data_IF_257295615117
#
_entry.id   IF_257295615117
#
_cell.length_a   1.000
_cell.length_b   1.000
_cell.length_c   1.000
_cell.angle_alpha   90.00
_cell.angle_beta   90.00
_cell.angle_gamma   90.00
#
_symmetry.space_group_name_H-M   'P 1'
#
loop_
_entity.id
_entity.type
_entity.pdbx_description
1 polymer ?
#
# COMPACT_ATOMS: atom_id res chain seq x y z
N UNK A 1 -13.01 22.34 -0.18
CA UNK A 1 -13.51 21.81 0.05
C UNK A 1 -13.39 20.27 -0.36
N UNK A 2 -12.26 19.75 0.84
CA UNK A 2 -11.93 17.91 0.60
C UNK A 2 -11.46 17.40 1.95
N UNK A 3 -11.97 16.72 2.43
CA UNK A 3 -11.23 15.62 3.56
C UNK A 3 -12.17 15.38 4.53
N UNK A 4 -12.92 16.12 5.21
CA UNK A 4 -13.79 16.32 6.70
C UNK A 4 -13.64 14.63 7.24
N UNK A 5 -13.46 14.46 8.47
CA UNK A 5 -13.29 13.61 9.56
C UNK A 5 -14.21 12.44 9.12
N UNK A 6 -15.75 12.79 8.41
CA UNK A 6 -16.73 12.19 8.25
C UNK A 6 -15.95 11.12 6.67
N UNK A 7 -15.64 11.58 5.91
CA UNK A 7 -15.06 10.99 5.04
C UNK A 7 -14.00 10.10 5.36
N UNK A 8 -12.80 9.91 6.11
CA UNK A 8 -11.79 8.90 6.59
C UNK A 8 -13.00 7.94 7.56
N UNK A 9 -13.93 7.92 7.99
CA UNK A 9 -14.69 7.59 9.17
C UNK A 9 -15.58 6.09 7.94
N UNK A 10 -16.13 7.02 6.59
CA UNK A 10 -16.73 6.15 5.98
C UNK A 10 -15.77 5.78 4.84
N UNK A 11 -14.86 6.20 4.49
CA UNK A 11 -13.86 5.04 3.90
C UNK A 11 -13.54 3.87 4.52
N UNK A 12 -12.87 4.29 5.57
CA UNK A 12 -12.37 3.53 6.52
C UNK A 12 -13.33 2.47 6.62
N UNK A 13 -14.82 2.49 7.18
CA UNK A 13 -15.67 1.57 7.48
C UNK A 13 -16.09 0.77 6.14
N UNK A 14 -16.21 1.34 5.29
CA UNK A 14 -16.36 0.90 4.19
C UNK A 14 -15.57 -0.65 3.57
N UNK A 15 -14.42 -0.12 3.62
CA UNK A 15 -13.20 -0.51 3.13
C UNK A 15 -12.81 -1.88 4.29
N UNK A 16 -13.23 -1.70 6.01
CA UNK A 16 -12.98 -3.07 6.83
C UNK A 16 -14.36 -3.97 6.71
N UNK A 17 -15.40 -3.18 6.33
CA UNK A 17 -16.94 -4.33 6.37
C UNK A 17 -16.80 -5.26 4.89
N UNK A 18 -16.59 -4.16 3.88
CA UNK A 18 -16.18 -4.83 2.29
C UNK A 18 -15.13 -5.91 2.13
N UNK A 19 -14.02 -5.96 3.38
CA UNK A 19 -13.21 -6.54 2.86
C UNK A 19 -13.17 -7.48 3.95
N UNK A 20 -14.19 -7.34 4.98
CA UNK A 20 -14.90 -9.30 6.09
C UNK A 20 -15.89 -9.78 5.15
N UNK A 21 -16.74 -8.32 4.70
CA UNK A 21 -17.57 -9.75 3.67
C UNK A 21 -16.90 -10.58 2.50
N UNK A 22 -15.83 -10.12 1.39
CA UNK A 22 -15.35 -10.06 0.70
C UNK A 22 -14.08 -11.91 1.20
N UNK A 23 -14.09 -11.54 2.22
CA UNK A 23 -12.93 -12.80 3.44
C UNK A 23 -13.89 -14.02 3.26
N UNK A 24 -15.12 -13.50 4.17
CA UNK A 24 -15.78 -14.49 4.11
C UNK A 24 -16.20 -15.15 3.30
N UNK A 25 -16.99 -14.22 2.57
CA UNK A 25 -17.08 -15.33 0.67
C UNK A 25 -16.38 -16.09 -0.15
N UNK A 26 -15.16 -15.23 -0.16
CA UNK A 26 -14.28 -16.34 -0.93
C UNK A 26 -13.73 -17.11 -0.18
N UNK A 27 -13.34 -17.49 1.37
CA UNK A 27 -12.61 -18.27 2.10
C UNK A 27 -13.93 -19.73 1.60
N UNK A 28 -15.24 -19.33 1.76
CA UNK A 28 -16.41 -20.25 1.61
C UNK A 28 -15.59 -21.03 -0.09
N UNK A 29 -16.24 -20.04 -1.40
CA UNK A 29 -15.90 -20.54 -2.24
C UNK A 29 -14.47 -21.14 -2.67
N UNK A 30 -12.91 -20.58 -1.76
CA UNK A 30 -11.99 -21.38 -2.26
C UNK A 30 -11.51 -22.83 -1.12
N UNK A 31 -12.26 -22.66 -0.31
CA UNK A 31 -12.60 -24.13 0.36
C UNK A 31 -13.12 -25.06 -0.62
N UNK A 32 -13.82 -24.83 -1.19
CA UNK A 32 -14.60 -25.40 -2.14
C UNK A 32 -13.86 -25.80 -3.74
N UNK A 33 -12.82 -25.04 -3.85
CA UNK A 33 -11.80 -25.40 -4.99
C UNK A 33 -10.61 -26.45 -4.46
N UNK A 34 -10.85 -26.14 -3.34
CA UNK A 34 -9.48 -27.67 -2.72
C UNK A 34 -7.66 -27.62 -2.63
N UNK A 35 -7.67 -26.02 -3.84
CA UNK A 35 -6.59 -25.34 -3.78
C UNK A 35 -5.80 -24.65 -2.51
N UNK A 36 -4.99 -25.31 -1.60
CA UNK A 36 -4.62 -25.08 -0.43
C UNK A 36 -3.67 -23.76 -0.12
N UNK A 37 -3.17 -23.16 -1.71
CA UNK A 37 -2.32 -21.52 -0.87
C UNK A 37 -3.75 -20.46 -1.63
N UNK A 38 -5.09 -21.06 -2.29
CA UNK A 38 -6.04 -20.25 -1.92
C UNK A 38 -6.09 -19.47 -0.71
N UNK A 39 -6.26 -20.08 0.09
CA UNK A 39 -6.64 -19.66 1.40
C UNK A 39 -5.67 -18.93 2.37
N UNK A 40 -4.18 -19.11 2.15
CA UNK A 40 -3.19 -18.08 3.03
C UNK A 40 -2.79 -16.89 2.07
N UNK A 41 -3.40 -16.89 0.57
CA UNK A 41 -3.31 -15.59 -0.33
C UNK A 41 -4.47 -15.26 -0.02
N UNK A 42 -5.57 -15.26 0.15
CA UNK A 42 -6.66 -14.24 0.50
C UNK A 42 -6.50 -13.73 1.77
N UNK A 43 -6.11 -14.60 2.89
CA UNK A 43 -5.54 -13.88 4.34
C UNK A 43 -5.14 -12.79 4.31
N UNK A 44 -3.73 -13.09 3.96
CA UNK A 44 -2.84 -12.06 3.28
C UNK A 44 -2.92 -10.49 2.60
N UNK A 45 -4.18 -11.10 1.42
CA UNK A 45 -4.66 -9.72 0.61
C UNK A 45 -5.46 -8.95 1.86
N UNK A 46 -6.26 -9.50 2.15
CA UNK A 46 -7.41 -8.97 3.25
C UNK A 46 -6.72 -8.17 4.30
N UNK A 47 -5.84 -8.80 4.48
CA UNK A 47 -5.30 -7.81 5.90
C UNK A 47 -5.00 -6.63 5.23
N UNK A 48 -4.45 -7.44 4.29
CA UNK A 48 -3.85 -5.31 3.86
C UNK A 48 -4.31 -4.48 3.71
N UNK A 49 -6.06 -5.13 2.87
CA UNK A 49 -6.95 -3.94 2.73
C UNK A 49 -7.09 -3.62 4.54
N UNK A 50 -7.65 -4.76 5.41
CA UNK A 50 -7.68 -4.11 6.46
C UNK A 50 -6.97 -3.39 7.35
N UNK A 51 -5.66 -3.36 7.24
CA UNK A 51 -4.53 -1.98 7.25
C UNK A 51 -5.01 -1.04 6.77
N UNK A 52 -5.14 -0.81 5.60
CA UNK A 52 -5.31 0.56 4.93
C UNK A 52 -6.78 0.85 5.87
N UNK A 53 -7.53 0.52 5.51
CA UNK A 53 -9.14 1.09 6.27
C UNK A 53 -8.79 1.03 7.73
N UNK A 54 -8.10 0.46 8.45
CA UNK A 54 -7.52 0.52 9.95
C UNK A 54 -6.75 1.84 9.87
N UNK A 55 -5.97 2.43 8.94
CA UNK A 55 -5.01 3.28 9.10
C UNK A 55 -6.45 4.56 8.90
N UNK A 56 -7.26 4.55 8.01
CA UNK A 56 -8.34 5.72 7.89
C UNK A 56 -9.37 6.11 8.94
N UNK A 57 -9.71 4.82 9.84
CA UNK A 57 -10.03 4.96 11.04
C UNK A 57 -9.25 5.55 11.86
N UNK A 58 -7.88 5.35 12.66
CA UNK A 58 -7.39 5.83 12.99
C UNK A 58 -7.00 7.34 12.92
N UNK A 59 -6.57 7.72 11.57
CA UNK A 59 -7.21 8.73 11.37
C UNK A 59 -8.04 9.92 11.64
N UNK A 60 -9.28 9.04 11.52
CA UNK A 60 -10.54 9.89 11.98
C UNK A 60 -10.55 10.31 13.70
N UNK A 61 -10.06 9.27 14.32
CA UNK A 61 -10.30 9.06 15.95
C UNK A 61 -9.10 10.00 16.00
N UNK A 62 -7.75 10.16 15.24
CA UNK A 62 -6.61 11.29 16.03
C UNK A 62 -6.96 12.71 15.95
N UNK A 63 -8.14 12.90 14.65
CA UNK A 63 -8.67 14.09 14.55
C UNK A 63 -9.65 14.37 15.52
N UNK A 64 -10.74 13.61 16.14
CA UNK A 64 -11.33 13.51 16.90
C UNK A 64 -11.29 13.73 18.35
N UNK A 65 -9.92 12.93 18.37
CA UNK A 65 -9.66 13.23 20.11
C UNK A 65 -8.06 13.86 19.68
N UNK A 66 -7.91 14.92 18.99
CA UNK A 66 -6.70 15.16 19.02
C UNK A 66 -5.43 14.67 19.56
N UNK A 67 -5.13 13.19 19.15
CA UNK A 67 -4.30 12.61 20.10
C UNK A 67 -3.13 12.29 19.20
N UNK A 68 -2.25 12.32 19.33
CA UNK A 68 -0.58 12.04 18.45
C UNK A 68 -0.27 11.03 18.31
N UNK A 69 -0.76 9.83 19.53
CA UNK A 69 -0.51 8.70 19.67
C UNK A 69 -1.38 8.05 18.60
N UNK A 70 -2.37 7.86 18.52
CA UNK A 70 -3.54 7.64 17.99
C UNK A 70 -3.39 7.91 16.41
N UNK A 71 -2.77 8.93 16.44
CA UNK A 71 -2.01 9.39 14.54
C UNK A 71 -1.15 8.26 14.30
N UNK A 72 -0.23 8.64 15.01
CA UNK A 72 1.23 7.66 15.20
C UNK A 72 1.00 6.11 14.93
N UNK A 73 0.14 5.66 15.58
CA UNK A 73 -0.23 4.08 15.67
C UNK A 73 -0.72 3.69 14.06
N UNK A 74 -1.81 5.20 13.75
CA UNK A 74 -2.22 5.01 12.45
C UNK A 74 -1.58 4.57 11.34
N UNK A 75 -0.43 5.54 11.29
CA UNK A 75 0.76 5.76 10.08
C UNK A 75 1.52 4.31 10.25
N UNK A 76 1.71 3.44 11.81
CA UNK A 76 1.94 2.03 11.41
C UNK A 76 1.36 1.42 10.93
N UNK A 77 -0.04 1.17 11.12
CA UNK A 77 -1.02 0.38 10.66
C UNK A 77 -0.97 0.82 9.37
N UNK A 78 -1.03 1.56 8.06
CA UNK A 78 -0.83 1.64 7.03
C UNK A 78 0.63 1.58 6.82
N UNK A 79 1.76 1.23 6.89
CA UNK A 79 2.67 1.09 6.30
C UNK A 79 3.26 -0.30 6.24
N UNK A 80 2.48 -1.25 7.45
CA UNK A 80 1.86 -2.88 7.63
C UNK A 80 1.37 -3.34 6.53
N UNK A 81 0.60 -2.53 6.26
CA UNK A 81 -0.13 -3.62 4.59
C UNK A 81 0.68 -4.00 3.89
N UNK A 82 1.96 -3.18 3.56
CA UNK A 82 2.82 -3.74 2.46
C UNK A 82 3.36 -4.88 2.66
N UNK A 83 3.54 -5.09 3.87
CA UNK A 83 3.89 -6.59 4.65
C UNK A 83 3.12 -7.45 4.27
N UNK A 84 1.82 -7.39 4.71
CA UNK A 84 1.08 -8.39 3.89
C UNK A 84 0.56 -8.45 2.37
N UNK A 85 1.05 -7.77 1.85
CA UNK A 85 0.88 -7.38 0.47
C UNK A 85 2.06 -8.20 -0.39
N UNK A 86 3.37 -8.09 0.40
CA UNK A 86 4.45 -8.94 0.07
C UNK A 86 3.92 -10.51 0.23
N UNK A 87 3.63 -10.50 1.56
CA UNK A 87 3.51 -11.96 1.99
C UNK A 87 2.09 -13.11 0.83
N UNK A 88 1.32 -12.29 0.24
CA UNK A 88 0.17 -12.77 -0.66
C UNK A 88 1.12 -12.78 -1.83
N UNK A 89 2.22 -11.86 -2.23
CA UNK A 89 2.77 -12.07 -3.61
C UNK A 89 3.61 -13.34 -3.45
N UNK A 90 4.40 -13.38 -2.11
CA UNK A 90 5.09 -14.95 -1.80
C UNK A 90 4.13 -16.19 -2.10
N UNK A 91 2.87 -16.14 -1.55
CA UNK A 91 1.92 -16.90 -1.76
C UNK A 91 1.48 -17.36 -3.52
N UNK A 92 1.25 -16.34 -4.01
CA UNK A 92 1.48 -16.61 -5.71
C UNK A 92 2.49 -16.68 -6.55
N UNK A 93 3.60 -16.55 -6.23
CA UNK A 93 4.85 -16.64 -6.94
C UNK A 93 5.26 -18.04 -6.57
N UNK A 94 4.93 -18.56 -5.31
CA UNK A 94 5.24 -19.62 -4.68
C UNK A 94 6.76 -19.62 -4.55
N UNK A 95 7.25 -18.35 -3.92
CA UNK A 95 8.65 -17.83 -3.63
C UNK A 95 8.86 -17.05 -2.50
N UNK A 96 9.97 -17.47 -2.19
CA UNK A 96 10.58 -16.79 -0.61
C UNK A 96 10.95 -15.20 -1.45
N UNK A 97 10.37 -14.11 -0.87
CA UNK A 97 10.86 -13.05 -1.03
C UNK A 97 11.52 -11.77 -0.23
N UNK A 98 11.68 -13.14 1.11
CA UNK A 98 12.17 -12.19 2.20
C UNK A 98 11.03 -10.79 3.18
N UNK A 99 9.95 -11.13 2.76
CA UNK A 99 9.08 -10.20 3.04
C UNK A 99 9.43 -9.98 4.76
N UNK A 100 9.92 -10.61 5.63
CA UNK A 100 10.12 -10.22 6.42
C UNK A 100 11.39 -8.95 6.80
N UNK A 101 11.86 -8.59 6.47
CA UNK A 101 12.87 -7.13 5.94
C UNK A 101 12.28 -5.96 5.43
N UNK A 102 10.77 -6.30 5.17
CA UNK A 102 9.96 -4.85 5.16
C UNK A 102 9.62 -5.04 6.83
N UNK A 103 8.89 -5.35 7.97
CA UNK A 103 8.79 -5.84 9.09
C UNK A 103 10.45 -4.53 10.29
N UNK A 104 11.31 -4.78 9.32
CA UNK A 104 12.69 -4.61 10.05
C UNK A 104 12.09 -2.72 9.78
N UNK A 105 12.13 -2.40 8.26
CA UNK A 105 11.97 -0.80 7.96
C UNK A 105 10.90 -0.47 8.47
N UNK A 106 9.72 -1.22 8.74
CA UNK A 106 8.37 -0.86 9.72
C UNK A 106 8.30 -0.47 10.93
N UNK A 107 9.37 -1.01 11.92
CA UNK A 107 10.29 -1.56 13.22
C UNK A 107 10.87 0.33 13.26
N UNK A 108 12.01 0.44 11.93
CA UNK A 108 12.72 1.89 12.40
C UNK A 108 11.74 2.85 12.21
N UNK A 109 10.55 2.87 11.04
CA UNK A 109 10.19 4.00 11.15
C UNK A 109 8.64 3.94 12.36
N UNK A 110 8.64 2.94 12.82
CA UNK A 110 8.25 3.25 14.31
C UNK A 110 8.64 4.01 15.33
N UNK A 111 9.69 3.35 15.45
CA UNK A 111 10.59 3.97 16.29
C UNK A 111 11.26 5.46 16.17
N UNK A 112 11.66 5.89 15.00
CA UNK A 112 11.85 7.18 14.11
C UNK A 112 10.03 8.22 14.76
N UNK A 113 8.95 7.68 14.18
CA UNK A 113 7.55 8.11 14.83
C UNK A 113 7.44 8.51 15.91
N UNK A 114 7.36 7.59 16.64
CA UNK A 114 7.12 7.97 18.11
C UNK A 114 7.84 8.69 18.59
N UNK A 115 9.78 8.63 18.92
CA UNK A 115 10.55 9.42 18.86
C UNK A 115 10.32 11.19 18.74
N UNK A 116 9.81 11.41 17.21
CA UNK A 116 9.90 12.59 16.99
C UNK A 116 8.25 13.28 17.76
N UNK A 117 8.39 14.45 17.93
CA UNK A 117 7.49 15.35 18.33
C UNK A 117 6.50 15.36 17.11
N UNK A 118 4.75 15.14 17.39
CA UNK A 118 3.87 15.41 16.24
C UNK A 118 3.13 16.87 17.14
N UNK A 119 2.40 17.53 16.49
CA UNK A 119 1.86 18.30 16.79
C UNK A 119 0.28 19.07 15.77
N UNK A 120 -1.07 18.59 16.02
CA UNK A 120 -1.80 19.29 15.02
C UNK A 120 -2.11 20.86 15.21
N UNK A 121 -0.74 21.65 14.48
CA UNK A 121 -1.47 22.90 13.63
C UNK A 121 -2.30 22.87 12.90
N UNK A 122 -2.74 24.34 13.43
CA UNK A 122 -4.00 24.72 11.97
C UNK A 122 -5.56 23.53 11.72
N UNK A 123 -5.94 22.91 12.58
CA UNK A 123 -6.64 21.29 12.22
C UNK A 123 -6.97 21.90 10.47
N UNK A 124 -5.81 21.90 9.75
CA UNK A 124 -5.23 21.03 8.30
C UNK A 124 -5.37 19.42 8.42
N UNK A 125 -5.95 19.21 7.40
CA UNK A 125 -6.14 17.04 7.48
C UNK A 125 -5.19 16.67 7.54
N UNK A 126 -4.16 17.42 7.59
CA UNK A 126 -2.49 17.20 7.64
C UNK A 126 -1.68 17.40 8.83
N UNK A 127 -1.41 17.03 10.22
CA UNK A 127 -0.55 17.38 11.15
C UNK A 127 0.67 17.52 10.51
N UNK A 128 0.66 18.60 10.34
CA UNK A 128 2.03 20.33 9.88
C UNK A 128 3.32 19.84 10.90
N UNK A 129 4.18 19.00 10.54
CA UNK A 129 5.80 19.00 11.28
C UNK A 129 6.38 18.45 10.48
N UNK A 130 7.54 18.71 9.95
CA UNK A 130 8.86 18.62 9.31
C UNK A 130 9.30 16.86 9.27
N UNK A 131 8.65 16.25 9.83
CA UNK A 131 9.38 14.55 9.67
C UNK A 131 8.27 13.58 9.15
N UNK A 132 7.37 13.84 8.63
CA UNK A 132 6.49 12.98 7.95
C UNK A 132 6.66 12.36 6.68
N UNK A 133 8.35 12.75 6.29
CA UNK A 133 9.00 12.43 5.12
C UNK A 133 9.57 11.16 5.21
N UNK A 134 10.03 10.77 6.15
CA UNK A 134 10.85 9.41 6.41
C UNK A 134 9.79 8.33 6.09
N UNK A 135 8.62 8.37 6.80
CA UNK A 135 6.99 7.53 6.86
C UNK A 135 6.78 7.35 5.19
N UNK A 136 6.57 8.75 4.01
CA UNK A 136 5.73 8.17 3.32
C UNK A 136 6.56 8.01 2.11
N UNK A 137 8.13 8.17 2.28
CA UNK A 137 9.17 7.62 1.71
C UNK A 137 9.25 5.75 1.75
N UNK A 138 9.20 5.30 2.92
CA UNK A 138 9.32 3.81 2.90
C UNK A 138 8.50 3.38 2.34
N UNK A 139 6.80 4.10 2.70
CA UNK A 139 5.73 3.32 2.27
C UNK A 139 6.25 3.21 0.54
N UNK A 140 6.26 4.53 -0.06
CA UNK A 140 6.25 4.97 -1.41
C UNK A 140 7.22 3.94 -1.77
N UNK A 141 8.69 3.89 -1.11
CA UNK A 141 9.81 2.86 -1.07
C UNK A 141 9.29 1.05 -1.46
N UNK A 142 8.09 1.01 -0.08
CA UNK A 142 7.75 -0.46 -0.23
C UNK A 142 6.79 -0.73 -1.40
N UNK A 143 5.98 0.33 -1.65
CA UNK A 143 5.20 0.02 -3.16
C UNK A 143 5.94 -0.69 -4.09
N UNK A 144 7.19 0.52 -4.42
CA UNK A 144 7.55 0.05 -5.31
C UNK A 144 8.80 -1.51 -5.54
N UNK A 145 8.74 -1.39 -4.20
CA UNK A 145 9.94 -2.79 -4.29
C UNK A 145 8.82 -3.82 -4.47
N UNK A 146 7.20 -3.96 -3.81
CA UNK A 146 6.32 -4.83 -3.59
C UNK A 146 6.13 -5.14 -5.55
N UNK A 147 5.84 -4.04 -6.36
CA UNK A 147 6.18 -3.83 -7.80
C UNK A 147 6.99 -4.44 -8.78
N UNK A 148 8.44 -3.75 -7.62
CA UNK A 148 9.57 -4.90 -8.54
C UNK A 148 9.59 -6.05 -8.32
N UNK A 149 9.29 -6.70 -7.59
CA UNK A 149 9.09 -8.28 -6.85
C UNK A 149 7.83 -9.18 -7.43
N UNK A 150 7.04 -8.49 -8.05
CA UNK A 150 5.82 -8.40 -9.08
C UNK A 150 6.42 -8.91 -10.24
N UNK A 151 6.86 -7.90 -10.97
CA UNK A 151 7.57 -8.05 -12.36
C UNK A 151 8.49 -8.67 -12.57
N UNK A 152 9.80 -8.27 -11.87
CA UNK A 152 10.66 -9.88 -11.62
C UNK A 152 10.27 -11.24 -11.62
N UNK A 153 9.34 -11.35 -10.55
CA UNK A 153 8.46 -12.88 -9.96
C UNK A 153 7.95 -13.37 -11.67
N UNK A 154 7.48 -12.57 -13.13
CA UNK A 154 6.72 -13.00 -13.24
C UNK A 154 7.49 -14.25 -14.58
N UNK A 155 8.88 -14.16 -14.39
CA UNK A 155 10.05 -14.91 -15.12
C UNK A 155 9.51 -16.38 -14.58
N UNK A 156 9.31 -16.39 -13.52
CA UNK A 156 8.88 -17.73 -12.66
C UNK A 156 7.61 -18.15 -13.40
N UNK A 157 6.70 -17.50 -13.44
CA UNK A 157 5.58 -17.94 -13.97
C UNK A 157 5.45 -18.86 -15.52
N UNK A 158 4.97 -20.22 -15.07
CA UNK A 158 4.77 -20.68 -16.95
C UNK A 158 4.18 -20.47 -17.81
N UNK A 159 3.07 -19.79 -17.58
CA UNK A 159 1.88 -19.49 -18.56
C UNK A 159 2.13 -18.32 -18.92
N UNK A 160 1.67 -17.29 -19.46
CA UNK A 160 1.00 -16.10 -20.39
C UNK A 160 -0.19 -15.69 -19.49
N UNK A 161 -1.37 -16.43 -19.27
CA UNK A 161 -2.27 -16.31 -18.53
C UNK A 161 -1.84 -15.45 -16.97
N UNK A 162 -1.16 -16.64 -16.42
CA UNK A 162 -0.82 -16.22 -14.91
C UNK A 162 -0.05 -15.11 -14.86
N UNK A 163 1.18 -14.73 -15.88
CA UNK A 163 1.56 -13.72 -15.91
C UNK A 163 0.55 -12.03 -15.60
N UNK A 164 -0.32 -11.82 -16.72
CA UNK A 164 -1.81 -11.15 -17.13
C UNK A 164 -2.14 -11.28 -15.67
N UNK A 165 -2.37 -12.22 -14.67
CA UNK A 165 -3.03 -12.30 -14.17
C UNK A 165 -2.15 -11.67 -12.39
N UNK A 166 -0.96 -11.72 -12.02
CA UNK A 166 0.01 -11.28 -11.59
C UNK A 166 -0.14 -9.71 -12.09
N UNK A 167 -0.12 -9.21 -13.10
CA UNK A 167 -0.35 -7.68 -13.58
C UNK A 167 -2.31 -6.97 -13.05
N UNK A 168 -3.15 -8.04 -13.13
CA UNK A 168 -4.56 -7.82 -13.01
C UNK A 168 -4.51 -7.66 -11.24
N UNK A 169 -3.65 -8.54 -10.76
CA UNK A 169 -3.45 -8.42 -9.18
C UNK A 169 -2.77 -7.23 -8.47
N UNK A 170 -1.69 -6.76 -9.28
CA UNK A 170 -0.85 -5.24 -9.04
C UNK A 170 -1.82 -3.97 -9.12
N UNK A 171 -2.74 -4.33 -9.61
CA UNK A 171 -4.00 -3.21 -10.35
C UNK A 171 -5.49 -3.11 -9.53
N UNK A 172 -5.21 -4.41 -8.97
CA UNK A 172 -6.41 -4.45 -8.27
C UNK A 172 -6.49 -4.24 -6.55
N UNK A 173 -4.83 -4.30 -6.22
CA UNK A 173 -4.50 -4.16 -4.83
C UNK A 173 -4.02 -2.61 -5.04
N UNK A 174 -3.28 -2.07 -5.19
CA UNK A 174 -2.73 -0.95 -5.20
C UNK A 174 -2.58 0.05 -6.15
N UNK A 175 -2.66 -0.21 -7.42
CA UNK A 175 -1.92 0.70 -9.02
C UNK A 175 -2.75 1.26 -8.85
N UNK A 176 -4.17 0.92 -8.97
CA UNK A 176 -4.98 1.98 -9.51
C UNK A 176 -5.35 3.44 -8.30
N UNK A 177 -5.36 2.68 -7.41
CA UNK A 177 -5.84 4.15 -6.48
C UNK A 177 -4.11 5.29 -6.71
N UNK A 178 -2.95 4.17 -6.96
CA UNK A 178 -1.64 5.17 -6.75
C UNK A 178 -2.17 6.19 -8.72
N UNK A 179 -2.40 5.01 -9.59
CA UNK A 179 -2.66 6.54 -10.73
C UNK A 179 -3.51 7.02 -11.09
N UNK A 180 -4.38 7.09 -10.11
CA UNK A 180 -5.75 8.22 -9.78
C UNK A 180 -4.99 9.35 -9.00
N UNK A 181 -4.12 9.09 -7.83
CA UNK A 181 -3.13 9.92 -7.24
C UNK A 181 -2.76 10.53 -7.74
N UNK A 182 -1.47 10.12 -8.57
CA UNK A 182 -0.73 10.59 -9.36
C UNK A 182 -1.60 11.44 -10.61
N UNK A 183 -2.46 11.09 -11.43
CA UNK A 183 -3.35 12.03 -12.48
C UNK A 183 -4.10 13.57 -11.02
N UNK A 184 -4.49 13.01 -10.29
CA UNK A 184 -5.11 14.02 -9.40
C UNK A 184 -3.74 14.72 -9.01
N UNK A 185 -2.64 14.43 -8.54
CA UNK A 185 -0.82 15.31 -8.08
C UNK A 185 -1.10 16.45 -9.20
N UNK A 186 -0.85 15.67 -10.95
CA UNK A 186 -0.22 16.27 -11.84
C UNK A 186 -1.57 17.55 -12.52
N UNK A 187 -2.62 16.89 -12.22
CA UNK A 187 -3.89 17.71 -12.64
C UNK A 187 -3.84 19.53 -11.48
N UNK A 188 -4.02 18.70 -10.48
CA UNK A 188 -3.81 20.05 -9.13
C UNK A 188 -2.61 20.89 -9.63
N UNK A 189 -1.38 20.14 -9.63
CA UNK A 189 -0.18 20.96 -9.71
C UNK A 189 -0.42 22.09 -11.04
N UNK A 190 -0.43 21.36 -12.13
CA UNK A 190 -0.95 22.81 -13.16
C UNK A 190 -1.97 23.70 -12.83
N UNK A 191 -2.87 23.32 -12.11
CA UNK A 191 -3.71 24.36 -11.81
C UNK A 191 -4.25 25.39 -10.60
N UNK A 192 -3.30 24.63 -9.17
CA UNK A 192 -3.44 25.27 -8.11
C UNK A 192 -2.40 25.36 -7.31
N UNK A 193 -1.56 24.81 -7.39
CA UNK A 193 0.37 25.03 -7.07
C UNK A 193 0.35 24.66 -5.82
N UNK A 194 -0.22 24.83 -4.33
CA UNK A 194 0.28 24.94 -3.57
C UNK A 194 -0.48 24.12 -2.45
N UNK A 195 -1.85 23.43 -2.50
CA UNK A 195 -2.35 22.67 -1.48
C UNK A 195 -2.41 21.39 -2.04
N UNK A 196 -2.42 20.68 -3.09
CA UNK A 196 -2.48 18.79 -3.64
C UNK A 196 -1.56 18.63 -3.29
N UNK A 197 -0.08 19.46 -3.01
CA UNK A 197 1.59 18.82 -2.99
C UNK A 197 0.98 17.69 -1.22
N UNK A 198 0.15 18.79 -0.78
CA UNK A 198 -0.17 18.18 1.04
C UNK A 198 -1.23 17.00 1.02
N UNK A 199 -1.66 17.67 0.31
CA UNK A 199 -2.83 16.70 0.12
C UNK A 199 -3.12 15.21 -0.48
N UNK A 200 -1.76 14.78 -1.18
CA UNK A 200 -1.75 13.93 -2.26
C UNK A 200 -1.61 12.37 -1.59
N UNK A 201 -1.42 12.07 -0.06
CA UNK A 201 -0.89 10.63 0.48
C UNK A 201 -2.36 10.43 1.05
N UNK A 202 -3.05 11.14 1.43
CA UNK A 202 -4.42 11.13 2.59
C UNK A 202 -5.52 10.69 1.17
N UNK A 203 -5.46 11.21 0.14
CA UNK A 203 -6.60 11.14 -1.28
C UNK A 203 -6.01 9.90 -1.88
N UNK A 204 -4.83 9.57 -1.77
CA UNK A 204 -4.45 8.07 -2.10
C UNK A 204 -4.93 6.84 -1.18
N UNK A 205 -5.09 7.17 -0.12
CA UNK A 205 -5.95 6.58 0.98
C UNK A 205 -7.00 6.28 0.58
N UNK A 206 -7.69 7.02 0.19
CA UNK A 206 -9.01 7.36 -0.62
C UNK A 206 -9.54 6.97 -1.58
N UNK A 207 -8.42 7.27 -2.28
CA UNK A 207 -9.06 6.33 -3.83
C UNK A 207 -8.81 4.67 -3.53
N UNK A 208 -8.13 4.64 -2.62
CA UNK A 208 -8.26 3.14 -1.94
C UNK A 208 -9.60 2.57 -2.01
N UNK A 209 -10.49 3.44 -1.92
CA UNK A 209 -11.85 2.71 -1.44
C UNK A 209 -11.90 2.24 -3.11
N UNK A 210 -11.73 2.93 -4.32
CA UNK A 210 -12.05 2.13 -5.56
C UNK A 210 -11.88 0.31 -5.24
N UNK A 211 -10.18 0.27 -4.93
CA UNK A 211 -9.72 -1.19 -4.97
C UNK A 211 -10.45 -1.96 -4.30
N UNK A 212 -11.00 -1.52 -3.59
CA UNK A 212 -12.20 -2.48 -2.38
C UNK A 212 -13.45 -2.99 -3.83
N UNK A 213 -13.57 -2.77 -4.81
CA UNK A 213 -14.45 -2.32 -5.33
C UNK A 213 -13.76 -3.63 -6.94
N UNK A 214 -12.63 -3.31 -6.71
CA UNK A 214 -11.48 -4.04 -8.14
C UNK A 214 -11.23 -5.53 -7.72
N UNK A 215 -10.89 -5.61 -6.12
CA UNK A 215 -10.53 -6.89 -5.86
C UNK A 215 -11.39 -8.43 -5.81
N UNK A 216 -12.89 -7.77 -5.97
CA UNK A 216 -13.33 -9.09 -6.04
C UNK A 216 -13.42 -9.71 -7.63
N UNK A 217 -13.49 -8.78 -8.58
CA UNK A 217 -13.24 -9.25 -9.46
C UNK A 217 -12.08 -10.26 -10.36
N UNK A 218 -11.06 -9.85 -9.43
CA UNK A 218 -9.36 -10.66 -9.27
C UNK A 218 -10.03 -11.74 -8.56
N UNK A 219 -10.11 -11.53 -7.51
CA UNK A 219 -10.89 -13.14 -6.74
C UNK A 219 -11.60 -14.21 -7.19
N UNK A 220 -12.26 -13.58 -7.95
CA UNK A 220 -13.18 -14.49 -8.99
C UNK A 220 -12.39 -15.20 -9.84
N UNK A 221 -11.64 -14.31 -10.48
CA UNK A 221 -10.72 -15.11 -11.98
C UNK A 221 -9.45 -15.68 -11.59
N UNK A 222 -8.90 -15.46 -9.93
CA UNK A 222 -7.68 -16.07 -9.78
C UNK A 222 -7.34 -17.58 -10.29
N UNK A 223 -8.77 -18.41 -9.21
CA UNK A 223 -8.42 -19.88 -9.79
C UNK A 223 -8.52 -20.42 -10.82
N UNK A 224 -9.20 -19.72 -11.74
CA UNK A 224 -9.35 -20.15 -13.46
C UNK A 224 -8.14 -19.71 -14.06
N UNK A 225 -7.68 -18.46 -13.98
CA UNK A 225 -6.81 -18.30 -14.55
C UNK A 225 -4.89 -18.25 -14.72
N UNK A 226 -4.78 -18.45 -13.13
CA UNK A 226 -3.62 -18.68 -12.61
C UNK A 226 -2.76 -19.90 -12.17
N UNK A 227 -2.41 -20.40 -13.23
CA UNK A 227 -1.33 -21.52 -12.79
C UNK A 227 -0.10 -20.95 -11.89
N UNK A 228 -0.53 -21.15 -10.31
CA UNK A 228 0.68 -21.21 -9.73
C UNK A 228 2.51 -22.36 -9.71
N UNK A 229 3.22 -21.83 -9.63
CA UNK A 229 4.13 -22.49 -9.94
C UNK A 229 4.47 -23.69 -8.53
N UNK A 230 4.59 -25.21 -9.27
CA UNK A 230 4.62 -26.10 -8.34
C UNK A 230 5.80 -26.07 -7.29
N UNK A 231 6.91 -25.95 -7.67
CA UNK A 231 8.44 -26.10 -6.95
C UNK A 231 8.16 -24.68 -6.06
N UNK A 232 8.27 -24.49 -4.93
CA UNK A 232 8.95 -23.19 -3.96
C UNK A 232 10.08 -22.60 -4.53
N UNK A 233 10.58 -21.73 -4.49
CA UNK A 233 11.62 -21.29 -4.96
C UNK A 233 11.92 -20.04 -3.74
N UNK A 234 13.47 -19.82 -3.70
CA UNK A 234 14.11 -18.78 -2.82
C UNK A 234 14.63 -17.58 -3.51
N UNK A 235 14.41 -16.25 -3.66
CA UNK A 235 15.16 -15.05 -4.14
C UNK A 235 16.83 -15.16 -3.54
N UNK A 236 17.64 -15.42 -4.13
CA UNK A 236 18.85 -15.12 -3.73
C UNK A 236 19.43 -13.56 -3.28
N UNK A 237 20.57 -13.85 -2.60
CA UNK A 237 20.78 -12.44 -2.30
C UNK A 237 21.12 -11.48 -3.42
N UNK A 238 21.95 -11.64 -4.34
CA UNK A 238 21.63 -11.31 -5.81
C UNK A 238 20.74 -11.27 -6.75
N UNK A 239 19.65 -11.34 -6.44
CA UNK A 239 18.07 -11.15 -6.70
C UNK A 239 18.11 -9.74 -5.72
N UNK A 240 17.91 -10.06 -4.34
CA UNK A 240 17.60 -9.36 -3.23
C UNK A 240 18.23 -7.72 -3.91
N UNK A 241 19.35 -7.70 -3.82
CA UNK A 241 20.44 -6.61 -4.21
C UNK A 241 19.82 -6.12 -5.70
N UNK A 242 19.70 -6.93 -6.64
CA UNK A 242 19.07 -6.46 -7.45
C UNK A 242 17.81 -5.10 -7.84
N UNK A 243 17.00 -6.08 -7.04
CA UNK A 243 15.61 -5.18 -6.84
C UNK A 243 15.58 -4.22 -5.86
N UNK A 244 16.26 -4.53 -5.11
CA UNK A 244 16.61 -3.26 -3.97
C UNK A 244 17.03 -1.94 -5.15
N UNK A 245 18.10 -1.95 -5.48
CA UNK A 245 18.82 -1.22 -6.83
C UNK A 245 17.84 -0.40 -7.67
N UNK A 246 17.38 -1.70 -8.16
CA UNK A 246 16.19 -0.88 -9.48
C UNK A 246 15.00 -0.05 -8.65
N UNK A 247 14.34 -0.74 -7.29
CA UNK A 247 13.47 0.42 -6.20
C UNK A 247 13.83 1.53 -6.17
N UNK A 248 15.03 1.50 -5.72
CA UNK A 248 15.93 3.10 -5.29
C UNK A 248 15.80 4.12 -6.92
N UNK A 249 16.47 3.05 -7.98
CA UNK A 249 16.55 3.78 -9.04
C UNK A 249 14.93 4.63 -9.46
N UNK A 250 14.36 3.92 -9.34
CA UNK A 250 12.54 3.98 -9.82
C UNK A 250 12.24 5.19 -9.11
N UNK A 251 12.72 4.95 -7.35
CA UNK A 251 12.47 6.44 -6.49
C UNK A 251 13.16 7.00 -6.43
N UNK A 252 14.12 7.31 -7.13
CA UNK A 252 15.21 8.47 -7.39
C UNK A 252 14.64 9.21 -9.19
N UNK A 253 13.95 8.39 -9.60
CA UNK A 253 13.61 8.91 -11.31
C UNK A 253 12.61 9.62 -10.94
N UNK A 254 11.41 9.30 -9.90
CA UNK A 254 10.11 9.29 -9.43
C UNK A 254 10.08 10.78 -8.67
N UNK A 255 11.33 10.46 -7.85
CA UNK A 255 11.91 11.85 -6.58
C UNK A 255 12.15 13.24 -7.92
N UNK A 256 13.17 12.74 -9.07
CA UNK A 256 13.45 14.06 -9.55
C UNK A 256 12.22 14.68 -11.02
N UNK A 257 11.52 13.56 -10.96
CA UNK A 257 10.35 13.63 -12.49
C UNK A 257 9.34 14.40 -12.07
N UNK A 258 8.69 13.87 -10.71
CA UNK A 258 7.27 14.49 -10.01
C UNK A 258 7.77 15.43 -9.07
N UNK A 259 6.51 16.76 -9.07
CA UNK A 259 6.68 18.07 -8.01
C UNK A 259 5.93 16.87 -6.54
N UNK A 260 5.55 15.76 -6.83
CA UNK A 260 4.98 14.96 -6.02
C UNK A 260 5.71 14.51 -4.85
N UNK A 261 7.19 14.41 -4.97
CA UNK A 261 8.26 14.30 -4.10
C UNK A 261 8.57 15.04 -3.43
N UNK A 262 9.27 16.50 -4.17
CA UNK A 262 9.36 17.85 -3.92
C UNK A 262 7.99 17.94 -2.58
N UNK A 263 6.92 17.75 -3.09
CA UNK A 263 5.81 17.52 -2.04
C UNK A 263 5.43 16.97 -0.99
N UNK A 264 5.73 15.75 -1.33
CA UNK A 264 6.00 14.44 0.31
C UNK A 264 7.34 15.07 0.63
N UNK A 265 7.76 15.99 0.29
CA UNK A 265 9.41 15.89 0.55
C UNK A 265 10.09 17.51 1.34
N UNK A 266 9.21 18.23 1.13
CA UNK A 266 9.18 19.87 1.24
C UNK A 266 9.11 20.14 2.72
N UNK A 267 9.27 18.72 3.47
CA UNK A 267 9.78 19.39 4.93
C UNK A 267 11.51 18.77 5.10
N UNK A 268 11.96 18.72 4.34
CA UNK A 268 13.68 18.43 4.24
C UNK A 268 14.15 19.71 4.45
N UNK A 269 13.78 21.05 4.17
CA UNK A 269 14.35 21.94 4.14
C UNK A 269 13.96 21.95 6.06
N UNK A 270 14.68 21.77 6.54
CA UNK A 270 15.22 22.44 7.92
C UNK A 270 14.69 23.47 8.26
N UNK A 271 14.70 24.00 9.52
CA UNK A 271 13.51 25.51 9.69
C UNK A 271 14.42 26.81 8.99
#
# INVERSE_FOLDING_TARGET
MCYSKEVQLATGSAIIVISIFYYILYVIKYNAIKEKWLIPFLKFTMAGFLYIGGHQIFEFLSLVTENQIIYKTGLIISISAMFFFLKSLEVLLNRKLHSHLALVLIAAVAVHAFLTPMSFQEQSFYLRHNNVSLWSYSWIFLFFYFNVCALFGLKFLPKNSSRKTILAYLLATLDISFILALIYAIWGYSQFSVNICKDTPSIWCTFYLIQIFAIPFFLSILPAAFKRPAKQTQQTWKEGILYLLVTLTILGIVASFLPFFDCAATKIAFP
#
